data_IF_918299006219
#
_entry.id   IF_918299006219
#
_cell.length_a   1.000
_cell.length_b   1.000
_cell.length_c   1.000
_cell.angle_alpha   90.00
_cell.angle_beta   90.00
_cell.angle_gamma   90.00
#
_symmetry.space_group_name_H-M   'P 1'
#
loop_
_entity.id
_entity.type
_entity.pdbx_description
1 polymer ?
#
# COMPACT_ATOMS: atom_id res chain seq x y z
N UNK A 1 7.23 -6.83 22.56
CA UNK A 1 6.83 -6.32 21.33
C UNK A 1 5.62 -7.45 20.88
N UNK A 2 4.45 -7.00 20.62
CA UNK A 2 3.21 -7.86 20.25
C UNK A 2 3.63 -8.58 18.55
N UNK A 3 3.27 -9.71 18.62
CA UNK A 3 3.41 -10.62 17.60
C UNK A 3 2.80 -10.26 16.72
N UNK A 4 1.33 -9.42 16.72
CA UNK A 4 0.73 -9.14 15.28
C UNK A 4 0.80 -8.19 14.51
N UNK A 5 2.18 -6.98 15.15
CA UNK A 5 2.49 -6.36 14.46
C UNK A 5 3.96 -6.83 13.54
N UNK A 6 4.43 -7.96 13.94
CA UNK A 6 5.27 -8.92 12.92
C UNK A 6 4.21 -9.71 12.24
N UNK A 7 2.86 -9.74 12.26
CA UNK A 7 2.23 -10.52 11.40
C UNK A 7 1.49 -9.49 10.03
N UNK A 8 1.97 -8.32 10.32
CA UNK A 8 1.32 -7.01 9.37
C UNK A 8 2.06 -7.33 8.15
N UNK A 9 3.61 -7.30 8.82
CA UNK A 9 4.30 -7.43 7.98
C UNK A 9 4.72 -8.23 6.96
N UNK A 10 3.81 -8.24 6.42
CA UNK A 10 3.93 -9.95 4.96
C UNK A 10 5.08 -9.77 4.43
N UNK A 11 5.89 -10.20 5.13
CA UNK A 11 7.44 -10.36 3.80
C UNK A 11 7.13 -11.68 2.92
N UNK A 12 8.13 -11.70 1.81
CA UNK A 12 7.83 -12.40 0.96
C UNK A 12 9.56 -12.77 0.50
N UNK A 13 10.30 -13.68 0.72
CA UNK A 13 11.57 -13.71 0.83
C UNK A 13 13.03 -13.10 1.02
N UNK A 14 12.40 -12.35 2.38
CA UNK A 14 13.08 -11.46 3.06
C UNK A 14 12.93 -10.09 2.57
N UNK A 15 11.91 -10.38 1.94
CA UNK A 15 11.87 -8.16 1.15
C UNK A 15 10.32 -7.89 1.80
N UNK A 16 10.43 -6.97 1.95
CA UNK A 16 8.83 -5.92 2.60
C UNK A 16 8.59 -4.80 1.48
N UNK A 17 7.16 -5.35 0.44
CA UNK A 17 6.83 -4.28 -0.24
C UNK A 17 6.37 -2.97 0.54
N UNK A 18 6.93 -2.01 -0.36
CA UNK A 18 6.99 -0.22 0.22
C UNK A 18 6.15 0.21 -1.08
N UNK A 19 5.67 1.48 -0.76
CA UNK A 19 5.43 2.49 -1.45
C UNK A 19 5.92 4.00 -1.42
N UNK A 20 6.91 4.44 -2.43
CA UNK A 20 7.54 5.77 -1.73
C UNK A 20 6.45 6.87 -1.99
N UNK A 21 6.32 8.41 -1.14
CA UNK A 21 5.27 9.18 -1.41
C UNK A 21 6.23 10.34 -1.44
N UNK A 22 6.26 10.75 -3.04
CA UNK A 22 6.77 12.03 -3.09
C UNK A 22 6.29 12.63 -3.87
N UNK A 23 6.18 14.05 -4.39
CA UNK A 23 5.88 15.38 -5.09
C UNK A 23 4.76 15.01 -5.65
N UNK A 24 4.61 14.29 -6.82
CA UNK A 24 3.24 14.14 -7.38
C UNK A 24 2.34 12.95 -6.63
N UNK A 25 3.40 11.66 -5.65
CA UNK A 25 2.64 10.75 -5.50
C UNK A 25 1.48 10.82 -4.15
N UNK A 26 -0.18 10.83 -4.22
CA UNK A 26 -0.75 10.54 -3.55
C UNK A 26 -0.91 9.08 -3.32
N UNK A 27 -1.02 9.38 -1.77
CA UNK A 27 -1.71 8.21 -0.73
C UNK A 27 -2.58 7.89 -1.21
N UNK A 28 -3.53 8.22 -1.74
CA UNK A 28 -4.99 7.62 -2.20
C UNK A 28 -4.46 7.18 -3.61
N UNK A 29 -3.74 7.26 -4.43
CA UNK A 29 -3.93 6.44 -5.96
C UNK A 29 -2.97 5.64 -5.23
N UNK A 30 -2.31 5.47 -4.11
CA UNK A 30 -1.65 4.34 -4.23
C UNK A 30 -2.21 2.82 -3.42
N UNK A 31 -3.54 3.60 -2.72
CA UNK A 31 -4.92 2.64 -1.60
C UNK A 31 -5.51 2.64 -2.67
N UNK A 32 -5.91 3.60 -3.64
CA UNK A 32 -6.88 2.39 -5.12
C UNK A 32 -6.26 1.81 -6.15
N UNK A 33 -4.89 1.94 -6.36
CA UNK A 33 -4.25 0.86 -6.54
C UNK A 33 -4.24 -0.61 -6.15
N UNK A 34 -3.88 -0.64 -4.97
CA UNK A 34 -3.72 -1.81 -3.88
C UNK A 34 -5.09 -2.17 -3.83
N UNK A 35 -6.04 -1.29 -3.43
CA UNK A 35 -7.37 -1.94 -2.92
C UNK A 35 -8.07 -2.38 -4.64
N UNK A 36 -7.95 -2.11 -5.78
CA UNK A 36 -8.13 -2.39 -7.39
C UNK A 36 -7.23 -4.09 -7.19
N UNK A 37 -6.30 -4.56 -6.61
CA UNK A 37 -5.69 -5.66 -6.96
C UNK A 37 -6.66 -6.76 -6.03
N UNK A 38 -7.66 -6.16 -4.68
CA UNK A 38 -8.66 -7.07 -3.60
C UNK A 38 -9.31 -7.55 -4.42
N UNK A 39 -10.08 -8.94 -4.32
CA UNK A 39 -11.08 -9.64 -4.18
C UNK A 39 -12.49 -8.48 -4.13
N UNK A 40 -12.23 -8.04 -3.26
CA UNK A 40 -13.90 -7.10 -2.38
C UNK A 40 -13.03 -5.53 -1.34
N UNK A 41 -14.07 -4.57 -1.49
CA UNK A 41 -13.70 -3.67 -1.18
C UNK A 41 -13.77 -3.66 0.48
N UNK A 42 -12.82 -3.36 1.08
CA UNK A 42 -13.30 -3.67 2.36
C UNK A 42 -12.22 -2.33 3.30
N UNK A 43 -11.88 -2.42 4.39
CA UNK A 43 -10.97 -1.57 5.25
C UNK A 43 -9.32 -1.33 4.72
N UNK A 44 -8.92 -0.03 4.45
CA UNK A 44 -7.17 -0.06 4.17
C UNK A 44 -6.89 0.59 5.28
N UNK A 45 -5.86 -0.23 5.65
CA UNK A 45 -4.89 0.29 6.70
C UNK A 45 -3.39 0.50 6.05
N UNK A 46 -2.54 1.93 6.58
CA UNK A 46 -1.56 1.56 6.05
C UNK A 46 -0.56 2.70 7.20
N UNK A 47 0.54 2.29 6.98
CA UNK A 47 1.49 3.31 8.44
C UNK A 47 2.41 3.56 7.37
N UNK A 48 2.46 4.89 7.43
CA UNK A 48 3.24 6.35 6.71
C UNK A 48 4.86 6.18 7.35
N UNK A 49 5.90 6.22 7.03
CA UNK A 49 6.67 6.84 7.77
C UNK A 49 7.77 7.54 6.82
N UNK A 50 9.42 7.78 7.85
CA UNK A 50 10.19 9.12 6.89
C UNK A 50 11.32 7.56 6.55
N UNK A 51 11.56 7.77 5.42
CA UNK A 51 12.87 6.96 4.59
C UNK A 51 14.18 6.93 5.87
N UNK A 52 14.48 7.84 6.74
CA UNK A 52 15.56 7.69 7.26
C UNK A 52 15.43 7.09 8.50
N UNK A 53 14.21 6.25 8.96
CA UNK A 53 14.02 5.29 9.46
C UNK A 53 14.70 3.74 9.06
N UNK A 54 14.62 3.65 7.65
CA UNK A 54 14.97 2.10 7.15
C UNK A 54 16.31 2.61 6.75
N UNK A 55 17.26 3.71 7.02
CA UNK A 55 18.50 4.14 6.65
C UNK A 55 19.19 3.57 8.10
N UNK A 56 18.76 4.11 8.96
CA UNK A 56 19.17 4.20 10.53
C UNK A 56 19.02 2.52 10.77
N UNK A 57 18.00 2.10 10.84
CA UNK A 57 18.49 0.44 10.66
C UNK A 57 18.81 -0.35 10.14
N UNK A 58 19.64 -0.14 8.96
CA UNK A 58 20.78 -0.54 8.52
C UNK A 58 20.06 -1.45 7.34
N UNK A 59 18.68 -1.16 6.84
CA UNK A 59 17.89 -1.92 5.63
C UNK A 59 18.17 -1.12 4.59
N UNK A 60 18.29 -1.81 3.06
CA UNK A 60 18.27 -1.75 2.16
C UNK A 60 17.32 -1.28 1.24
N UNK A 61 16.76 -0.59 0.37
CA UNK A 61 15.98 -0.29 -0.34
C UNK A 61 16.33 -0.94 -1.53
N UNK A 62 15.38 -1.67 -2.39
CA UNK A 62 15.79 -1.87 -4.19
C UNK A 62 14.73 -1.35 -4.82
N UNK A 63 14.78 -0.88 -5.78
CA UNK A 63 13.67 -0.17 -6.57
C UNK A 63 13.40 -1.11 -7.87
N UNK A 64 11.93 -1.63 -7.37
CA UNK A 64 11.41 -2.61 -7.88
C UNK A 64 9.99 -2.06 -8.68
N UNK A 65 9.61 -2.84 -9.75
CA UNK A 65 8.38 -2.25 -10.46
C UNK A 65 6.98 -2.85 -9.70
N UNK A 66 6.25 -2.56 -9.11
CA UNK A 66 4.96 -3.21 -8.58
C UNK A 66 3.93 -3.62 -9.57
N UNK A 67 3.38 -4.11 -9.64
CA UNK A 67 2.53 -4.76 -10.19
C UNK A 67 0.52 -4.67 -10.55
N UNK A 68 0.19 -3.22 -9.59
CA UNK A 68 -1.15 -3.02 -9.92
C UNK A 68 -1.38 -2.29 -10.68
N UNK A 69 -2.84 -2.01 -11.56
CA UNK A 69 -3.40 -2.01 -12.45
C UNK A 69 -3.18 -0.38 -13.00
N UNK A 70 -2.58 0.60 -11.59
CA UNK A 70 -1.81 1.22 -11.91
C UNK A 70 -0.63 1.65 -12.49
N UNK A 71 -0.19 1.80 -13.49
CA UNK A 71 1.29 2.00 -14.14
C UNK A 71 2.31 2.76 -13.43
N UNK A 72 1.83 4.41 -13.03
CA UNK A 72 2.49 4.72 -12.40
C UNK A 72 2.71 4.38 -11.30
N UNK A 73 1.93 4.28 -10.41
CA UNK A 73 2.17 3.81 -9.03
C UNK A 73 2.86 1.99 -8.63
N UNK A 74 3.29 1.71 -9.66
CA UNK A 74 4.37 0.79 -9.69
C UNK A 74 5.26 0.85 -10.25
N UNK A 75 5.66 2.29 -10.58
CA UNK A 75 7.12 3.27 -10.55
C UNK A 75 7.71 3.67 -9.28
N UNK A 76 6.64 3.40 -8.12
CA UNK A 76 7.14 4.63 -6.94
C UNK A 76 6.91 2.84 -5.89
N UNK A 77 6.62 2.02 -6.01
CA UNK A 77 6.69 0.36 -5.19
C UNK A 77 8.51 0.83 -5.34
N UNK A 78 8.92 0.46 -4.05
CA UNK A 78 10.02 -0.15 -3.66
C UNK A 78 10.16 -1.52 -3.13
N UNK A 79 11.53 -2.60 -2.62
CA UNK A 79 11.61 -3.16 -2.22
C UNK A 79 12.49 -3.25 -0.83
N UNK A 80 12.36 -3.27 0.70
CA UNK A 80 13.06 -3.56 1.63
C UNK A 80 13.38 -4.34 1.87
N UNK A 81 15.15 -4.76 1.22
CA UNK A 81 15.61 -6.19 1.15
C UNK A 81 16.50 -6.43 2.22
N UNK A 82 17.18 -7.72 2.52
CA UNK A 82 17.96 -8.05 3.66
C UNK A 82 17.60 -7.99 4.73
N UNK A 83 16.26 -8.23 4.91
CA UNK A 83 15.56 -8.23 6.36
C UNK A 83 15.97 -9.31 7.03
N UNK A 84 16.64 -9.28 8.28
CA UNK A 84 16.78 -10.48 9.18
C UNK A 84 15.57 -10.14 9.84
N UNK A 85 14.98 -11.32 10.76
CA UNK A 85 14.21 -11.07 12.02
C UNK A 85 14.59 -10.06 13.04
N UNK A 86 16.19 -9.69 13.45
CA UNK A 86 16.43 -8.67 14.38
C UNK A 86 16.03 -7.36 13.08
N UNK A 87 16.38 -7.13 12.06
CA UNK A 87 16.15 -5.61 11.46
C UNK A 87 14.64 -5.60 11.46
N UNK A 88 13.67 -6.69 11.31
CA UNK A 88 12.22 -6.79 11.26
C UNK A 88 11.67 -6.04 12.49
N UNK A 89 12.30 -6.77 13.90
CA UNK A 89 11.73 -6.48 15.10
C UNK A 89 12.64 -4.85 15.08
N UNK A 90 13.43 -4.58 15.07
CA UNK A 90 14.12 -3.10 14.98
C UNK A 90 13.07 -1.82 14.52
N UNK A 91 12.80 -2.67 12.79
CA UNK A 91 11.71 -1.43 11.97
C UNK A 91 10.74 -1.65 12.86
N UNK A 92 9.96 -2.52 13.44
CA UNK A 92 8.25 -1.97 14.24
C UNK A 92 8.64 -1.49 15.45
N UNK A 93 9.60 -1.73 15.52
CA UNK A 93 10.13 -0.58 16.80
C UNK A 93 10.10 0.61 16.92
N UNK A 94 10.48 0.91 15.62
CA UNK A 94 10.57 2.50 15.22
C UNK A 94 9.40 3.11 14.58
N UNK A 95 8.84 1.98 13.97
CA UNK A 95 7.40 2.34 13.46
C UNK A 95 6.23 2.44 13.98
N UNK A 96 6.65 1.64 15.15
CA UNK A 96 5.55 1.76 16.64
C UNK A 96 5.76 3.25 17.33
N UNK A 97 6.78 3.68 16.92
CA UNK A 97 6.90 4.90 17.92
C UNK A 97 6.92 6.08 17.07
N UNK A 98 6.97 6.17 15.25
CA UNK A 98 7.15 7.05 14.42
C UNK A 98 6.57 7.43 13.27
N UNK A 99 5.85 5.64 13.17
CA UNK A 99 4.81 5.51 12.07
C UNK A 99 3.35 6.74 12.39
N UNK A 100 2.97 6.88 11.40
CA UNK A 100 1.74 7.59 11.37
C UNK A 100 0.94 6.55 10.81
N UNK A 101 0.04 5.43 11.38
CA UNK A 101 -0.78 4.49 11.43
C UNK A 101 -2.22 5.70 10.96
N UNK A 102 -2.95 5.16 9.59
CA UNK A 102 -3.78 5.34 8.83
C UNK A 102 -4.85 4.26 8.69
N UNK A 103 -6.27 5.14 8.51
CA UNK A 103 -7.18 3.53 8.16
C UNK A 103 -8.25 4.82 7.71
N UNK A 104 -8.64 3.68 5.99
CA UNK A 104 -9.59 4.64 5.18
C UNK A 104 -10.56 3.36 5.29
N UNK A 105 -11.88 4.06 5.83
CA UNK A 105 -12.91 2.85 5.94
C UNK A 105 -13.55 2.38 4.68
N UNK A 106 -14.41 1.50 4.10
CA UNK A 106 -15.04 1.41 2.97
C UNK A 106 -15.46 2.01 2.04
N UNK A 107 -16.25 2.84 2.37
CA UNK A 107 -17.06 4.35 1.63
C UNK A 107 -15.77 4.93 1.24
N UNK A 108 -14.63 5.52 2.03
CA UNK A 108 -13.70 6.47 1.65
C UNK A 108 -12.92 5.77 0.53
N UNK A 109 -12.61 3.89 0.50
CA UNK A 109 -11.95 3.50 -0.43
C UNK A 109 -12.75 2.86 -1.76
N UNK A 110 -14.25 2.85 -1.18
CA UNK A 110 -15.26 3.16 -2.45
C UNK A 110 -14.96 4.56 -3.28
N UNK A 111 -15.26 5.73 -2.62
CA UNK A 111 -14.71 6.99 -3.02
C UNK A 111 -13.41 7.03 -3.94
N UNK A 112 -12.52 6.90 -3.30
CA UNK A 112 -10.88 6.82 -3.99
C UNK A 112 -11.20 5.92 -4.84
N UNK A 113 -11.27 4.67 -5.10
CA UNK A 113 -11.33 3.61 -6.39
C UNK A 113 -12.11 4.27 -7.63
N UNK A 114 -13.98 4.15 -7.23
CA UNK A 114 -14.62 5.96 -8.12
C UNK A 114 -13.83 6.49 -8.60
N UNK A 115 -13.07 7.27 -8.18
CA UNK A 115 -11.90 8.87 -9.05
C UNK A 115 -10.85 8.42 -9.46
N UNK A 116 -10.43 6.68 -9.37
CA UNK A 116 -9.43 6.67 -9.80
C UNK A 116 -9.77 5.79 -11.19
N UNK A 117 -10.65 5.31 -11.47
CA UNK A 117 -11.18 4.94 -12.41
C UNK A 117 -12.15 5.96 -13.40
N UNK A 118 -12.91 6.75 -12.33
CA UNK A 118 -13.30 7.87 -13.76
C UNK A 118 -12.15 8.71 -14.49
N UNK A 119 -11.08 8.92 -13.86
CA UNK A 119 -9.44 9.87 -13.81
C UNK A 119 -8.79 8.57 -14.95
N UNK A 120 -9.52 7.19 -15.16
CA UNK A 120 -8.93 6.78 -16.41
C UNK A 120 -7.37 5.99 -15.64
N UNK A 121 -7.03 6.24 -14.03
CA UNK A 121 -6.15 5.68 -14.01
C UNK A 121 -5.63 4.31 -13.67
N UNK A 122 -7.08 3.72 -13.43
CA UNK A 122 -7.47 2.34 -13.26
C UNK A 122 -8.40 1.77 -14.60
N UNK A 123 -7.71 1.14 -15.26
CA UNK A 123 -8.91 0.34 -16.14
C UNK A 123 -10.19 -0.40 -15.58
N UNK A 124 -11.23 0.23 -15.47
CA UNK A 124 -12.35 -0.81 -14.78
C UNK A 124 -12.80 -2.22 -15.11
N UNK A 125 -11.87 -2.79 -16.13
CA UNK A 125 -12.13 -3.64 -17.43
C UNK A 125 -10.81 -4.91 -16.49
N UNK A 126 -10.02 -4.29 -15.58
CA UNK A 126 -8.71 -4.98 -14.89
C UNK A 126 -9.14 -5.17 -13.32
N UNK A 127 -10.07 -4.69 -12.93
CA UNK A 127 -10.70 -4.62 -11.29
C UNK A 127 -11.55 -6.10 -11.53
N UNK A 128 -11.02 -6.52 -9.89
CA UNK A 128 -11.62 -8.03 -9.73
C UNK A 128 -13.02 -8.12 -9.48
N UNK A 129 -13.60 -8.98 -9.85
CA UNK A 129 -15.53 -9.14 -10.12
C UNK A 129 -16.17 -8.44 -9.07
N UNK A 130 -15.74 -8.45 -7.43
CA UNK A 130 -15.99 -7.66 -6.35
C UNK A 130 -16.42 -6.79 -5.95
N UNK A 131 -14.85 -6.10 -6.20
CA UNK A 131 -14.40 -4.63 -6.65
C UNK A 131 -15.28 -4.07 -7.68
N UNK A 132 -15.40 -4.66 -9.11
CA UNK A 132 -16.18 -3.98 -9.78
C UNK A 132 -17.43 -3.96 -10.00
N UNK A 133 -17.96 -4.35 -9.35
CA UNK A 133 -19.44 -4.68 -9.23
C UNK A 133 -20.02 -3.53 -8.23
N UNK A 134 -19.14 -3.07 -7.35
CA UNK A 134 -19.43 -2.16 -5.82
C UNK A 134 -19.14 -1.09 -6.87
N UNK A 135 -18.30 -0.61 -7.72
CA UNK A 135 -17.87 0.62 -8.12
C UNK A 135 -18.90 1.02 -8.92
N UNK A 136 -19.48 -0.04 -10.05
CA UNK A 136 -20.36 0.37 -10.81
C UNK A 136 -21.47 0.97 -9.72
N UNK A 137 -21.97 0.32 -8.69
CA UNK A 137 -23.33 0.90 -8.12
C UNK A 137 -22.60 2.33 -7.31
N UNK A 138 -21.66 2.60 -7.07
CA UNK A 138 -21.69 4.08 -6.57
C UNK A 138 -21.04 4.73 -7.82
N UNK A 139 -20.80 4.46 -9.08
CA UNK A 139 -20.78 5.51 -10.36
C UNK A 139 -22.32 5.38 -11.00
N UNK A 140 -23.12 4.49 -10.10
CA UNK A 140 -24.21 4.91 -10.78
C UNK A 140 -25.52 5.63 -9.03
N UNK A 141 -25.06 6.17 -8.57
CA UNK A 141 -24.96 7.03 -7.48
C UNK A 141 -25.30 8.56 -7.67
#
# INVERSE_FOLDING_TARGET
>A
MPADLLADLNTRGNRLSVWVVEHEASVERIVAALAAMLGKVREFSYLSFDEEIVSKAGIKVEETKGTTQDKTVNDWHRDLIDLSAQKLVELCGVLRERGKPERKMPKEVDAILAQAVREQRIDRRQLQPGVASRIDKVLAS
#
